data_IF_323043554533
#
_entry.id   IF_323043554533
#
_cell.length_a   1.000
_cell.length_b   1.000
_cell.length_c   1.000
_cell.angle_alpha   90.00
_cell.angle_beta   90.00
_cell.angle_gamma   90.00
#
_symmetry.space_group_name_H-M   'P 1'
#
loop_
_entity.id
_entity.type
_entity.pdbx_description
1 polymer ?
#
# COMPACT_ATOMS: atom_id res chain seq x y z
N UNK A 1 -14.85 11.47 8.46
CA UNK A 1 -14.27 10.44 7.53
C UNK A 1 -13.12 9.64 8.16
N UNK A 2 -13.42 8.34 8.36
CA UNK A 2 -12.42 7.65 9.21
C UNK A 2 -10.95 7.50 8.01
N UNK A 3 -9.58 7.10 8.68
CA UNK A 3 -8.47 6.97 7.35
C UNK A 3 -8.11 5.71 8.72
N UNK A 4 -7.56 4.57 7.44
CA UNK A 4 -6.83 3.63 8.32
C UNK A 4 -5.72 3.34 7.23
N UNK A 5 -4.29 3.21 7.95
CA UNK A 5 -3.11 2.75 7.16
C UNK A 5 -2.98 1.14 8.13
N UNK A 6 -2.61 0.26 7.11
CA UNK A 6 -2.15 -1.15 7.57
C UNK A 6 -1.24 -1.81 6.64
N UNK A 7 -0.26 -2.38 7.11
CA UNK A 7 0.95 -3.07 6.87
C UNK A 7 0.53 -4.55 6.80
N UNK A 8 0.15 -5.30 5.79
CA UNK A 8 -0.76 -6.60 5.73
C UNK A 8 0.60 -8.09 6.20
N UNK A 9 1.46 -6.97 6.18
CA UNK A 9 2.85 -8.45 6.06
C UNK A 9 1.88 -9.23 4.77
N UNK A 10 1.54 -9.44 3.71
CA UNK A 10 1.17 -10.12 2.56
C UNK A 10 0.06 -10.90 3.04
N UNK A 11 -0.49 -10.75 4.06
CA UNK A 11 -1.73 -11.67 4.60
C UNK A 11 -1.51 -12.09 5.76
N UNK A 12 0.09 -12.48 6.44
CA UNK A 12 0.33 -13.53 7.30
C UNK A 12 -0.07 -12.37 8.70
N UNK A 13 -0.67 -13.14 9.71
CA UNK A 13 -0.84 -12.67 11.36
C UNK A 13 0.37 -13.22 12.02
N UNK A 14 0.47 -12.71 12.81
CA UNK A 14 1.50 -13.20 14.06
C UNK A 14 1.30 -14.07 14.42
N UNK A 15 -0.11 -14.75 14.30
CA UNK A 15 -0.58 -16.22 15.04
C UNK A 15 0.25 -17.21 13.96
N UNK A 16 0.73 -16.82 12.86
CA UNK A 16 1.37 -17.81 11.50
C UNK A 16 0.31 -17.91 10.55
N UNK A 17 -1.38 -17.49 11.08
CA UNK A 17 -2.31 -17.86 9.95
C UNK A 17 -2.10 -16.31 8.47
N UNK A 18 -2.69 -17.53 7.68
CA UNK A 18 -2.99 -16.37 6.42
C UNK A 18 -4.39 -16.32 6.49
N UNK A 19 -4.84 -14.77 6.57
CA UNK A 19 -6.34 -14.36 6.68
C UNK A 19 -6.87 -13.20 6.28
N UNK A 20 -6.85 -12.81 5.04
CA UNK A 20 -6.98 -11.42 3.94
C UNK A 20 -8.32 -11.32 4.66
N UNK A 21 -9.31 -12.12 5.23
CA UNK A 21 -10.62 -11.76 5.87
C UNK A 21 -10.80 -11.08 7.04
N UNK A 22 -9.67 -11.68 8.25
CA UNK A 22 -9.53 -10.32 9.12
C UNK A 22 -8.88 -9.61 8.89
N UNK A 23 -8.23 -9.44 8.24
CA UNK A 23 -7.55 -8.07 7.32
C UNK A 23 -8.44 -7.43 7.45
N UNK A 24 -9.44 -7.59 6.13
CA UNK A 24 -10.56 -6.95 6.10
C UNK A 24 -11.33 -6.16 7.06
N UNK A 25 -11.74 -7.49 7.97
CA UNK A 25 -12.88 -6.74 9.10
C UNK A 25 -12.39 -5.75 10.02
N UNK A 26 -11.14 -5.87 9.99
CA UNK A 26 -10.17 -4.86 10.91
C UNK A 26 -10.05 -3.51 10.01
N UNK A 27 -10.30 -3.21 9.28
CA UNK A 27 -10.32 -1.63 8.72
C UNK A 27 -12.13 -1.45 8.02
N UNK A 28 -12.56 -2.56 8.01
CA UNK A 28 -13.86 -2.69 7.31
C UNK A 28 -14.68 -1.18 7.97
N UNK A 29 -14.36 -0.56 8.97
CA UNK A 29 -15.34 0.87 9.11
C UNK A 29 -14.48 2.07 9.23
N UNK A 30 -13.19 2.00 8.46
CA UNK A 30 -12.93 3.55 7.24
C UNK A 30 -13.06 4.06 6.33
N UNK A 31 -13.20 4.77 6.03
CA UNK A 31 -14.06 5.51 4.35
C UNK A 31 -12.83 5.35 3.74
N UNK A 32 -11.23 5.28 4.03
CA UNK A 32 -10.18 5.47 3.03
C UNK A 32 -9.13 4.70 3.99
N UNK A 33 -8.78 3.55 3.07
CA UNK A 33 -7.61 2.75 3.76
C UNK A 33 -6.39 2.76 2.91
N UNK A 34 -5.74 2.72 3.39
CA UNK A 34 -4.35 2.43 2.75
C UNK A 34 -3.62 1.37 3.12
N UNK A 35 -3.30 -0.01 2.19
CA UNK A 35 -2.55 -1.57 2.36
C UNK A 35 -0.91 -1.31 1.95
N UNK A 36 -0.09 -2.38 2.85
CA UNK A 36 1.09 -2.01 2.05
C UNK A 36 1.35 -3.66 2.13
N UNK A 37 2.17 -4.28 1.52
CA UNK A 37 2.66 -5.60 1.58
C UNK A 37 1.92 -6.28 0.65
N UNK A 38 0.78 -5.88 -0.03
CA UNK A 38 0.16 -6.06 -0.65
C UNK A 38 0.40 -7.48 -1.73
N UNK A 39 0.35 -8.81 -1.51
CA UNK A 39 1.23 -9.75 -2.54
C UNK A 39 0.10 -10.11 -3.99
N UNK A 40 0.40 -10.56 -4.56
CA UNK A 40 -0.32 -10.97 -5.69
C UNK A 40 0.62 -12.16 -6.18
N UNK A 41 -0.38 -13.23 -6.26
CA UNK A 41 0.69 -14.45 -6.87
C UNK A 41 1.89 -14.79 -6.27
N UNK A 42 2.08 -14.58 -5.20
CA UNK A 42 3.15 -15.20 -4.56
C UNK A 42 2.87 -16.26 -3.97
N UNK A 43 3.72 -17.93 -4.03
CA UNK A 43 3.80 -18.69 -3.24
C UNK A 43 3.34 -18.62 -1.89
N UNK A 44 3.87 -17.69 -1.12
CA UNK A 44 3.96 -17.52 0.47
C UNK A 44 2.80 -17.08 0.68
N UNK A 45 1.83 -16.16 -0.02
CA UNK A 45 0.15 -16.26 0.06
C UNK A 45 -0.16 -16.75 -0.71
N UNK A 46 -0.11 -18.26 -0.82
CA UNK A 46 -0.85 -19.36 -1.76
C UNK A 46 -1.34 -19.05 -3.03
N UNK A 47 -0.45 -17.63 -3.83
CA UNK A 47 -1.22 -17.57 -5.22
C UNK A 47 -1.95 -17.02 -5.50
N UNK A 48 -2.96 -16.30 -4.50
CA UNK A 48 -3.97 -15.58 -4.18
C UNK A 48 -3.99 -14.17 -5.12
N UNK A 49 -5.20 -13.66 -5.79
CA UNK A 49 -4.60 -12.13 -6.14
C UNK A 49 -5.58 -11.58 -4.71
N UNK A 50 -4.83 -11.38 -4.29
CA UNK A 50 -4.67 -10.71 -2.83
C UNK A 50 -5.63 -9.23 -2.79
N UNK A 51 -5.58 -8.75 -3.79
CA UNK A 51 -5.97 -6.89 -4.14
C UNK A 51 -7.45 -7.69 -4.43
N UNK A 52 -7.98 -8.53 -5.17
CA UNK A 52 -9.15 -9.26 -5.53
C UNK A 52 -10.17 -9.36 -4.58
N UNK A 53 -9.40 -10.00 -3.71
CA UNK A 53 -10.24 -10.99 -2.13
C UNK A 53 -10.23 -10.22 -1.17
N UNK A 54 -9.16 -8.96 -0.87
CA UNK A 54 -9.40 -8.16 -0.17
C UNK A 54 -10.76 -6.82 -0.73
N UNK A 55 -10.66 -6.53 -2.26
CA UNK A 55 -11.80 -6.03 -2.68
C UNK A 55 -13.21 -6.59 -2.12
N UNK A 56 -13.28 -7.91 -2.53
CA UNK A 56 -14.64 -8.87 -2.34
C UNK A 56 -15.09 -8.56 -0.76
N UNK A 57 -14.39 -8.86 0.18
CA UNK A 57 -14.59 -8.48 1.16
C UNK A 57 -14.74 -7.34 1.83
N UNK A 58 -14.44 -5.92 1.26
CA UNK A 58 -14.50 -4.73 1.58
C UNK A 58 -15.38 -3.90 0.33
N UNK A 59 -16.43 -4.78 0.20
CA UNK A 59 -17.23 -4.57 -1.38
C UNK A 59 -17.90 -3.41 -0.98
N UNK A 60 -18.18 -2.40 -0.16
CA UNK A 60 -18.52 -0.70 0.07
C UNK A 60 -17.45 -0.05 -0.25
N UNK A 61 -16.44 -0.38 -0.60
CA UNK A 61 -15.15 0.28 -1.22
C UNK A 61 -14.85 0.15 -3.06
N UNK A 62 -14.53 1.60 -3.49
CA UNK A 62 -13.50 1.33 -4.81
C UNK A 62 -12.07 0.82 -4.21
N UNK A 63 -11.44 0.28 -5.22
CA UNK A 63 -9.77 0.10 -5.08
C UNK A 63 -9.09 0.31 -6.33
N UNK A 64 -7.57 0.48 -5.98
CA UNK A 64 -6.54 0.74 -6.76
C UNK A 64 -5.26 -0.03 -6.09
N UNK A 65 -4.64 -0.77 -6.69
CA UNK A 65 -3.60 -1.03 -6.59
C UNK A 65 -2.41 -0.97 -7.29
N UNK A 66 -1.29 -0.48 -7.13
CA UNK A 66 0.02 -0.15 -7.48
C UNK A 66 1.03 -1.04 -7.09
N UNK A 67 1.86 -2.00 -8.11
CA UNK A 67 2.58 -2.97 -7.75
C UNK A 67 3.82 -2.28 -8.19
N UNK A 68 5.00 -2.37 -7.00
CA UNK A 68 6.43 -1.74 -7.25
C UNK A 68 6.88 -3.03 -7.41
N UNK A 69 6.70 -4.46 -7.28
CA UNK A 69 7.41 -5.21 -7.72
C UNK A 69 6.90 -5.66 -8.65
N UNK A 70 7.34 -6.48 -9.72
CA UNK A 70 6.43 -7.29 -11.18
C UNK A 70 6.83 -7.79 -11.43
N UNK A 71 6.68 -9.32 -11.42
CA UNK A 71 7.64 -10.35 -11.73
C UNK A 71 6.91 -11.64 -12.10
N UNK A 72 7.75 -12.25 -13.22
CA UNK A 72 7.09 -13.66 -13.75
C UNK A 72 6.56 -14.33 -12.83
N UNK A 73 5.52 -15.34 -12.37
CA UNK A 73 4.90 -15.42 -11.84
C UNK A 73 5.59 -17.20 -11.82
N UNK A 74 5.62 -17.80 -10.60
CA UNK A 74 6.51 -18.79 -11.04
C UNK A 74 5.84 -20.26 -11.30
N UNK A 75 4.87 -20.16 -12.00
CA UNK A 75 3.62 -20.89 -13.09
C UNK A 75 4.49 -21.29 -13.88
N UNK A 76 5.41 -22.52 -14.00
CA UNK A 76 5.98 -23.30 -15.15
C UNK A 76 5.06 -24.27 -15.53
N UNK A 77 3.58 -23.80 -16.08
CA UNK A 77 3.26 -24.98 -16.83
C UNK A 77 3.95 -25.19 -17.89
N UNK A 78 4.48 -26.72 -18.36
CA UNK A 78 5.11 -27.01 -19.58
C UNK A 78 4.47 -27.28 -20.62
N UNK A 79 2.97 -26.58 -20.74
CA UNK A 79 1.90 -27.07 -22.11
C UNK A 79 1.83 -25.37 -22.06
N UNK A 80 2.16 -24.63 -21.43
CA UNK A 80 1.39 -23.37 -21.86
C UNK A 80 2.12 -22.15 -21.53
N UNK A 81 2.27 -21.12 -21.79
CA UNK A 81 2.91 -19.88 -21.31
C UNK A 81 1.81 -19.39 -20.38
N UNK A 82 2.32 -19.18 -19.35
CA UNK A 82 1.82 -18.31 -18.01
C UNK A 82 1.71 -17.06 -17.70
N UNK A 83 0.78 -15.68 -18.11
CA UNK A 83 0.80 -14.79 -18.21
C UNK A 83 0.96 -14.23 -16.79
N UNK A 84 0.91 -14.84 -16.02
CA UNK A 84 0.02 -14.64 -14.37
C UNK A 84 1.57 -13.62 -13.85
N UNK A 85 1.41 -12.66 -13.48
CA UNK A 85 2.56 -12.08 -12.70
C UNK A 85 2.71 -12.10 -11.75
N UNK A 86 3.70 -12.15 -10.74
CA UNK A 86 3.64 -12.01 -9.12
C UNK A 86 4.30 -10.55 -8.81
N UNK A 87 3.66 -10.00 -8.28
CA UNK A 87 3.06 -8.49 -7.77
C UNK A 87 3.26 -8.02 -6.22
N UNK A 88 4.22 -7.32 -5.95
CA UNK A 88 4.48 -6.82 -4.51
C UNK A 88 3.68 -5.56 -4.40
N UNK A 89 3.32 -4.99 -3.66
CA UNK A 89 2.79 -3.63 -3.77
C UNK A 89 2.24 -3.01 -2.78
N UNK A 90 1.32 -1.59 -2.79
CA UNK A 90 0.36 -1.20 -2.30
C UNK A 90 -1.00 -0.84 -2.34
N UNK A 91 -2.09 -0.85 -1.80
CA UNK A 91 -3.32 -0.74 -2.34
C UNK A 91 -4.04 0.68 -1.54
N UNK A 92 -5.05 1.59 -2.32
CA UNK A 92 -6.17 1.98 -1.56
C UNK A 92 -7.33 1.87 -1.66
N UNK A 93 -8.45 1.74 -0.68
CA UNK A 93 -9.47 1.66 -0.94
C UNK A 93 -10.49 3.01 -0.44
N UNK A 94 -11.50 3.24 -0.69
CA UNK A 94 -12.11 4.39 -0.63
C UNK A 94 -13.97 4.30 -0.69
N UNK A 95 -14.14 4.14 0.51
CA UNK A 95 -15.93 4.35 0.14
C UNK A 95 -16.21 5.50 -0.56
N UNK A 96 -15.83 6.46 -1.27
CA UNK A 96 -15.39 7.67 -2.25
C UNK A 96 -15.31 6.99 -3.60
N UNK A 97 -15.70 7.46 -4.93
CA UNK A 97 -15.16 7.05 -5.84
C UNK A 97 -13.75 7.67 -6.25
N UNK A 98 -13.00 6.77 -6.65
CA UNK A 98 -11.74 6.67 -6.78
C UNK A 98 -11.71 7.54 -8.52
N UNK A 99 -11.55 8.70 -8.96
CA UNK A 99 -11.32 9.18 -10.03
C UNK A 99 -10.42 9.09 -11.12
N UNK A 100 -9.09 8.87 -10.01
CA UNK A 100 -8.00 8.18 -11.10
C UNK A 100 -6.70 7.66 -10.13
N UNK A 101 -5.72 6.95 -10.52
CA UNK A 101 -4.77 6.98 -9.79
C UNK A 101 -3.26 6.97 -10.58
N UNK A 102 -2.31 6.90 -9.79
CA UNK A 102 -0.79 7.07 -10.15
C UNK A 102 0.37 6.20 -9.01
N UNK A 103 1.06 4.90 -9.85
CA UNK A 103 2.34 4.66 -8.95
C UNK A 103 3.71 4.97 -9.20
N UNK A 104 4.29 5.11 -8.69
CA UNK A 104 5.44 5.91 -8.38
C UNK A 104 6.69 5.19 -7.57
N UNK A 105 7.49 4.51 -8.75
CA UNK A 105 8.65 4.03 -8.03
C UNK A 105 9.62 4.81 -7.24
N UNK A 106 10.00 4.53 -6.08
CA UNK A 106 10.85 5.07 -5.34
C UNK A 106 11.99 4.76 -5.35
N UNK A 107 13.44 5.84 -5.21
CA UNK A 107 14.61 5.60 -5.33
C UNK A 107 14.99 3.97 -4.27
N UNK A 108 15.72 3.13 -5.25
CA UNK A 108 16.36 1.79 -4.86
C UNK A 108 17.76 1.87 -4.84
N UNK A 109 18.53 1.38 -4.12
CA UNK A 109 19.76 1.04 -4.36
C UNK A 109 20.04 -0.43 -4.59
N UNK A 110 20.59 -0.63 -5.20
CA UNK A 110 21.26 -1.93 -5.75
C UNK A 110 22.41 -2.74 -4.80
N UNK A 111 22.71 -3.40 -3.88
CA UNK A 111 23.73 -4.01 -3.53
C UNK A 111 23.70 -5.29 -3.57
N UNK A 112 24.66 -6.25 -4.42
CA UNK A 112 24.85 -7.29 -4.70
C UNK A 112 24.91 -8.29 -3.12
N UNK A 113 25.12 -7.57 -1.92
CA UNK A 113 25.14 -8.08 -0.64
C UNK A 113 23.49 -8.44 -0.26
N UNK A 114 22.88 -7.50 -0.74
CA UNK A 114 21.38 -7.00 0.90
C UNK A 114 20.58 -7.39 -0.60
N UNK A 115 19.91 -8.11 -0.28
CA UNK A 115 18.66 -8.08 -1.00
C UNK A 115 17.54 -6.73 -0.58
N UNK A 116 17.05 -5.77 -1.71
CA UNK A 116 15.97 -4.93 -1.60
C UNK A 116 14.86 -5.44 -2.05
N UNK A 117 13.84 -4.89 -1.68
CA UNK A 117 12.87 -4.68 -2.15
C UNK A 117 12.27 -3.28 -3.21
N UNK A 118 11.67 -3.52 -3.95
CA UNK A 118 11.51 -1.86 -4.90
C UNK A 118 10.32 -1.40 -4.27
N UNK A 119 10.38 -0.48 -3.26
CA UNK A 119 9.51 0.32 -2.57
C UNK A 119 8.86 1.43 -4.15
N UNK A 120 7.38 1.88 -3.54
CA UNK A 120 6.46 2.66 -4.02
C UNK A 120 5.76 3.71 -3.80
N UNK A 121 5.12 4.84 -3.96
CA UNK A 121 3.99 5.62 -3.69
C UNK A 121 2.79 5.49 -4.60
N UNK A 122 1.74 4.80 -4.32
CA UNK A 122 0.55 4.71 -4.74
C UNK A 122 -0.49 6.07 -4.60
N UNK A 123 -0.79 6.83 -5.71
CA UNK A 123 -1.63 7.86 -5.46
C UNK A 123 -3.26 7.80 -5.77
N UNK A 124 -4.17 8.41 -5.20
CA UNK A 124 -5.25 7.91 -5.59
C UNK A 124 -5.90 9.33 -5.43
N UNK A 125 -6.96 9.80 -6.33
CA UNK A 125 -7.73 11.08 -6.30
C UNK A 125 -9.15 10.22 -5.91
N UNK A 126 -9.40 10.85 -5.00
CA UNK A 126 -10.78 10.20 -4.08
C UNK A 126 -11.89 11.33 -4.61
N UNK A 127 -13.30 11.39 -4.82
CA UNK A 127 -13.99 11.86 -4.70
C UNK A 127 -14.63 12.48 -3.26
N UNK A 128 -14.16 13.06 -2.72
CA UNK A 128 -14.68 12.88 -1.36
C UNK A 128 -15.88 14.18 -0.66
N UNK A 129 -16.87 13.69 -0.13
CA UNK A 129 -17.53 15.03 0.23
C UNK A 129 -17.18 16.01 0.42
N UNK A 130 -16.05 16.55 0.77
CA UNK A 130 -15.54 17.30 0.70
C UNK A 130 -15.13 18.58 -0.28
N UNK A 131 -14.77 17.32 -1.34
CA UNK A 131 -14.07 18.16 -2.79
C UNK A 131 -13.04 16.73 -2.74
N UNK A 132 -11.79 17.06 -4.03
CA UNK A 132 -11.55 16.42 -4.65
C UNK A 132 -10.38 15.63 -3.57
N UNK A 133 -10.11 14.92 -3.14
CA UNK A 133 -8.89 14.53 -2.14
C UNK A 133 -7.64 13.81 -3.04
N UNK A 134 -6.88 13.87 -2.37
CA UNK A 134 -5.09 13.36 -2.71
C UNK A 134 -4.97 12.08 -1.80
N UNK A 135 -5.00 10.68 -2.01
CA UNK A 135 -4.33 9.83 -1.38
C UNK A 135 -3.14 9.52 -1.29
N UNK A 136 -2.34 9.00 -0.60
CA UNK A 136 -0.75 8.53 -0.62
C UNK A 136 -1.15 7.28 0.12
N UNK A 137 -0.80 6.24 -0.08
CA UNK A 137 -0.22 4.90 0.59
C UNK A 137 1.23 4.94 0.08
N UNK A 138 1.86 4.82 1.21
CA UNK A 138 3.47 4.60 0.71
C UNK A 138 4.12 3.67 1.82
N UNK A 139 5.10 3.12 1.22
CA UNK A 139 5.84 2.05 1.74
C UNK A 139 7.36 2.11 1.87
N UNK A 140 8.40 2.26 2.56
CA UNK A 140 9.70 3.17 2.72
C UNK A 140 10.38 1.91 2.96
N UNK A 141 11.27 2.15 3.29
CA UNK A 141 12.45 1.28 3.23
C UNK A 141 12.90 0.86 4.43
N UNK A 142 12.54 -0.28 5.17
CA UNK A 142 12.94 -0.70 6.83
C UNK A 142 14.69 -0.96 7.06
N UNK A 143 15.20 -0.63 5.76
CA UNK A 143 16.80 -1.36 6.23
C UNK A 143 17.64 -0.19 6.57
N UNK A 144 17.80 0.55 6.22
CA UNK A 144 18.57 1.73 6.66
C UNK A 144 17.92 2.85 6.20
N UNK A 145 18.43 3.97 7.19
CA UNK A 145 18.61 5.42 7.29
C UNK A 145 19.02 5.82 5.94
N UNK A 146 20.20 4.92 5.67
CA UNK A 146 21.07 5.72 4.15
C UNK A 146 20.18 5.01 3.00
N UNK A 147 19.15 4.15 2.88
CA UNK A 147 18.30 3.96 2.09
C UNK A 147 16.80 4.29 2.28
N UNK A 148 16.59 5.09 2.95
CA UNK A 148 15.27 5.41 3.51
C UNK A 148 15.25 6.77 2.72
N UNK A 149 16.38 7.74 3.52
CA UNK A 149 16.29 9.15 3.18
C UNK A 149 16.53 9.81 1.94
N UNK A 150 17.07 8.95 0.83
CA UNK A 150 16.66 9.48 -0.50
C UNK A 150 15.47 9.03 -1.09
N UNK A 151 14.36 7.99 -0.19
CA UNK A 151 13.45 7.61 -0.43
C UNK A 151 12.58 9.12 -0.34
N UNK A 152 12.19 9.34 1.03
CA UNK A 152 11.99 10.54 1.51
C UNK A 152 11.88 12.03 0.63
N UNK A 153 13.38 12.36 0.48
CA UNK A 153 13.68 13.57 -0.65
C UNK A 153 12.98 13.17 -1.45
N UNK A 154 12.62 12.47 -2.72
CA UNK A 154 11.76 11.94 -3.78
C UNK A 154 10.70 11.99 -3.02
N UNK A 155 9.61 11.62 -2.36
CA UNK A 155 8.55 11.84 -2.05
C UNK A 155 8.50 13.44 -1.50
N UNK A 156 9.06 14.18 -1.27
CA UNK A 156 8.69 15.58 -0.88
C UNK A 156 8.81 16.45 -2.64
N UNK A 157 9.66 16.36 -3.12
CA UNK A 157 9.58 16.83 -4.66
C UNK A 157 8.23 16.63 -5.02
N UNK A 158 7.98 15.36 -5.30
CA UNK A 158 6.69 15.21 -5.52
C UNK A 158 5.67 15.64 -4.99
N UNK A 159 5.12 15.99 -3.51
CA UNK A 159 4.70 16.10 -3.25
C UNK A 159 4.06 18.12 -3.29
N UNK A 160 2.99 18.42 -4.27
CA UNK A 160 3.42 19.92 -4.33
C UNK A 160 2.84 20.57 -3.47
N UNK A 161 3.98 21.33 -2.89
CA UNK A 161 3.38 21.97 -1.79
C UNK A 161 2.00 23.28 -1.99
N UNK A 162 1.73 23.64 -3.14
CA UNK A 162 0.26 24.55 -3.87
C UNK A 162 -0.96 23.70 -4.02
N UNK A 163 -1.18 22.19 -3.50
CA UNK A 163 -1.87 21.98 -3.30
C UNK A 163 -2.70 21.58 -1.63
N UNK A 164 -4.10 22.11 -1.80
CA UNK A 164 -4.34 22.28 -0.48
C UNK A 164 -4.38 20.57 0.64
N UNK A 165 -4.64 19.95 -0.26
CA UNK A 165 -5.65 18.44 0.56
C UNK A 165 -5.10 17.32 0.28
N UNK A 166 -4.04 16.53 0.92
CA UNK A 166 -3.09 15.43 0.99
C UNK A 166 -3.51 15.06 2.19
N UNK A 167 -3.62 13.61 1.83
CA UNK A 167 -3.47 12.32 3.15
C UNK A 167 -2.62 11.43 2.75
N UNK A 168 -1.44 11.73 3.83
CA UNK A 168 -0.61 10.67 3.47
C UNK A 168 -0.65 9.42 4.64
N UNK A 169 -0.90 8.27 4.05
CA UNK A 169 -1.13 7.07 4.78
C UNK A 169 0.58 6.46 4.58
N UNK A 170 1.32 6.27 5.43
CA UNK A 170 2.66 6.12 5.61
C UNK A 170 2.74 5.39 6.33
N UNK A 171 3.79 4.33 5.71
CA UNK A 171 3.67 2.87 6.82
C UNK A 171 5.43 2.91 6.65
N UNK A 172 6.33 2.96 8.06
CA UNK A 172 7.74 2.46 8.25
C UNK A 172 7.84 1.29 9.19
N UNK A 173 8.44 0.66 8.44
CA UNK A 173 8.80 -0.76 8.88
C UNK A 173 7.84 -1.46 9.83
N UNK A 174 8.79 -2.95 10.72
CA UNK A 174 7.40 -3.99 11.11
C UNK A 174 7.54 -3.24 12.11
N UNK A 175 7.01 -2.48 12.36
CA UNK A 175 6.24 -2.31 13.96
C UNK A 175 4.80 -2.32 13.87
N UNK A 176 4.24 -2.99 14.58
CA UNK A 176 2.69 -3.25 14.45
C UNK A 176 1.79 -2.12 15.22
N UNK A 177 1.66 -1.14 14.75
CA UNK A 177 1.04 -0.02 15.36
C UNK A 177 -0.27 0.02 14.68
N UNK A 178 -1.55 -0.42 15.03
CA UNK A 178 -2.72 -0.19 14.63
C UNK A 178 -2.90 1.60 15.03
N UNK A 179 -2.67 2.78 14.14
CA UNK A 179 -2.73 3.99 14.71
C UNK A 179 -4.75 4.01 13.77
N UNK A 180 -5.66 3.99 14.47
CA UNK A 180 -6.52 4.48 14.09
C UNK A 180 -6.24 6.33 14.52
N UNK A 181 -6.31 7.09 12.78
CA UNK A 181 -6.47 8.54 13.26
C UNK A 181 -7.88 8.50 13.25
N UNK A 182 -8.07 9.34 14.86
CA UNK A 182 -9.24 9.89 15.08
C UNK A 182 -9.42 11.61 14.30
N UNK A 183 -10.25 11.47 14.64
CA UNK A 183 -10.80 13.19 13.46
C UNK A 183 -10.27 14.45 13.83
N UNK A 184 -9.24 15.02 12.85
CA UNK A 184 -8.65 16.31 13.28
C UNK A 184 -8.37 16.77 11.48
N UNK A 185 -8.53 17.86 10.99
CA UNK A 185 -8.14 18.36 10.08
C UNK A 185 -7.03 19.68 10.63
N UNK A 186 -5.65 18.87 10.67
CA UNK A 186 -4.55 19.70 10.98
C UNK A 186 -3.88 18.82 12.28
N UNK A 187 -2.74 19.56 12.17
CA UNK A 187 -1.91 18.92 13.36
C UNK A 187 -1.68 17.72 14.01
N UNK A 188 -0.46 17.05 13.90
CA UNK A 188 0.71 16.43 14.54
C UNK A 188 1.43 15.73 14.34
N UNK A 189 2.81 16.67 13.21
CA UNK A 189 3.61 16.37 12.64
C UNK A 189 4.35 16.51 14.46
N UNK A 190 4.72 15.09 14.85
CA UNK A 190 5.76 14.79 16.23
C UNK A 190 6.97 14.64 15.37
N UNK A 191 8.01 15.47 15.92
CA UNK A 191 9.35 15.13 15.24
C UNK A 191 9.44 13.90 15.53
N UNK A 192 10.68 13.52 14.84
CA UNK A 192 11.56 12.27 14.17
C UNK A 192 11.81 11.27 15.72
#
# INVERSE_FOLDING_TARGET
MRIATYNIQYGLGSDGNYDLARIASEVADADIIGLQEVDRFWKRSGMVDSPAVLADHLSQHHFVYGANLDMNADLIDAERINHRRKQFGTMILSRYPILSSRNFPLPKWGDRTHHSIQQGILEAVIDAPTGPLRAYSVHLSHLSPSTRLPQIEAMKAMFCPFCPLYLNLVHIGPNFSKKKATNGLGQNLSPL
#
